data_IF_096699466799
#
_entry.id   IF_096699466799
#
_cell.length_a   1.000
_cell.length_b   1.000
_cell.length_c   1.000
_cell.angle_alpha   90.00
_cell.angle_beta   90.00
_cell.angle_gamma   90.00
#
_symmetry.space_group_name_H-M   'P 1'
#
loop_
_entity.id
_entity.type
_entity.pdbx_description
1 polymer ?
#
# COMPACT_ATOMS: atom_id res chain seq x y z
N UNK A 1 2.94 60.81 35.67
CA UNK A 1 1.35 60.63 35.38
C UNK A 1 1.07 61.31 34.13
N UNK A 2 0.61 60.08 33.43
CA UNK A 2 -0.11 59.75 32.41
C UNK A 2 -1.03 58.84 31.75
N UNK A 3 -2.39 59.58 31.87
CA UNK A 3 -2.93 58.04 31.81
C UNK A 3 -3.56 57.34 30.96
N UNK A 4 -3.66 55.96 31.08
CA UNK A 4 -4.14 55.22 29.58
C UNK A 4 -6.28 55.95 29.55
N UNK A 5 -6.22 55.87 28.36
CA UNK A 5 -7.17 55.81 27.72
C UNK A 5 -7.31 54.31 26.67
N UNK A 6 -8.24 53.91 27.47
CA UNK A 6 -9.27 52.33 26.85
C UNK A 6 -10.71 53.03 25.73
N UNK A 7 -10.35 52.48 24.94
CA UNK A 7 -11.33 52.97 23.94
C UNK A 7 -11.64 51.37 23.87
N UNK A 8 -13.55 51.00 23.93
CA UNK A 8 -14.07 50.10 24.07
C UNK A 8 -14.88 50.50 22.63
N UNK A 9 -15.27 49.48 21.40
CA UNK A 9 -15.59 48.97 20.29
C UNK A 9 -16.97 48.65 20.30
N UNK A 10 -17.81 49.10 20.48
CA UNK A 10 -19.28 48.31 20.36
C UNK A 10 -19.81 47.95 19.20
N UNK A 11 -19.83 46.59 19.29
CA UNK A 11 -19.89 45.90 17.86
C UNK A 11 -21.68 45.74 17.76
N UNK A 12 -22.18 46.93 17.35
CA UNK A 12 -23.90 46.55 17.59
C UNK A 12 -24.31 45.36 15.64
N UNK A 13 -24.52 44.04 16.56
CA UNK A 13 -25.13 43.25 15.59
C UNK A 13 -26.69 43.33 15.24
N UNK A 14 -26.89 43.67 13.86
CA UNK A 14 -28.45 44.25 13.90
C UNK A 14 -28.72 42.55 13.02
N UNK A 15 -29.88 41.58 13.83
CA UNK A 15 -30.18 40.73 13.06
C UNK A 15 -31.51 41.17 12.11
N UNK A 16 -31.04 41.05 10.91
CA UNK A 16 -32.36 40.99 9.99
C UNK A 16 -33.49 39.56 10.09
N UNK A 17 -34.48 40.03 10.38
CA UNK A 17 -35.19 38.55 10.56
C UNK A 17 -36.02 38.68 9.13
N UNK A 18 -36.15 37.62 8.01
CA UNK A 18 -36.93 37.46 7.27
C UNK A 18 -37.82 35.79 7.17
N UNK A 19 -39.13 36.43 7.45
CA UNK A 19 -39.65 34.98 7.56
C UNK A 19 -40.82 34.68 6.13
N UNK A 20 -40.32 33.46 5.76
CA UNK A 20 -41.15 33.10 4.52
C UNK A 20 -40.22 31.87 3.72
N UNK A 21 -41.04 30.34 4.00
CA UNK A 21 -40.91 29.47 3.83
C UNK A 21 -39.51 28.62 3.84
N UNK A 22 -40.30 27.19 4.28
CA UNK A 22 -38.93 26.05 4.71
C UNK A 22 -38.14 25.90 3.76
N UNK A 23 -36.54 25.97 4.07
CA UNK A 23 -35.79 25.73 3.23
C UNK A 23 -34.09 25.92 4.45
N UNK A 24 -33.50 24.92 4.18
CA UNK A 24 -32.35 25.21 5.32
C UNK A 24 -31.77 26.65 5.16
N UNK A 25 -30.95 27.11 6.04
CA UNK A 25 -30.25 28.26 6.16
C UNK A 25 -29.43 28.08 5.25
N UNK A 26 -29.23 28.81 3.95
CA UNK A 26 -27.69 28.92 3.76
C UNK A 26 -27.16 30.37 3.73
N UNK A 27 -25.56 30.17 4.83
CA UNK A 27 -25.17 31.27 4.73
C UNK A 27 -24.00 31.69 3.80
N UNK A 28 -23.99 33.07 3.60
CA UNK A 28 -23.87 34.07 2.60
C UNK A 28 -22.14 34.89 3.54
N UNK A 29 -21.09 34.41 2.98
CA UNK A 29 -20.15 35.36 3.94
C UNK A 29 -19.91 36.39 2.80
N UNK A 30 -20.32 37.46 2.89
CA UNK A 30 -19.89 38.65 1.81
C UNK A 30 -18.48 38.98 2.06
N UNK A 31 -17.17 39.08 1.63
CA UNK A 31 -16.13 39.53 0.92
C UNK A 31 -15.33 40.29 2.33
N UNK A 32 -14.51 39.60 2.24
CA UNK A 32 -13.07 39.76 2.53
C UNK A 32 -12.46 39.84 1.64
N UNK A 33 -11.54 41.46 1.06
CA UNK A 33 -10.42 41.25 0.88
C UNK A 33 -9.20 41.02 1.42
N UNK A 34 -8.70 39.70 1.20
CA UNK A 34 -7.01 38.99 1.75
C UNK A 34 -6.34 39.89 0.50
N UNK A 35 -5.15 39.98 0.43
CA UNK A 35 -4.09 40.41 -0.28
C UNK A 35 -3.59 38.81 -1.39
N UNK A 36 -2.81 39.06 -2.67
CA UNK A 36 -2.93 37.53 -2.95
C UNK A 36 -1.60 37.21 -2.87
N UNK A 37 -1.53 35.20 -2.80
CA UNK A 37 -0.47 35.12 -2.03
C UNK A 37 -0.63 33.69 -1.28
N UNK A 38 -1.84 32.53 -1.40
CA UNK A 38 -1.98 31.68 -0.82
C UNK A 38 -2.75 30.75 -1.17
N UNK A 39 -2.13 29.41 -2.32
CA UNK A 39 -3.14 28.54 -1.57
C UNK A 39 -3.86 28.26 -0.76
N UNK A 40 -5.28 28.65 -0.77
CA UNK A 40 -6.16 27.46 0.56
C UNK A 40 -6.60 26.89 -0.20
N UNK A 41 -5.89 25.72 0.34
CA UNK A 41 -6.82 24.64 0.50
C UNK A 41 -8.46 24.50 0.95
N UNK A 42 -9.41 24.89 0.01
CA UNK A 42 -10.72 24.62 0.42
C UNK A 42 -10.72 23.37 1.34
N UNK A 43 -11.33 23.52 2.35
CA UNK A 43 -11.67 22.77 3.32
C UNK A 43 -12.54 21.26 2.87
N UNK A 44 -12.04 20.03 2.72
CA UNK A 44 -12.81 19.00 2.09
C UNK A 44 -13.91 18.89 3.15
N UNK A 45 -15.09 18.10 2.08
CA UNK A 45 -16.52 18.72 3.29
C UNK A 45 -16.11 16.81 4.02
N UNK A 46 -16.86 17.16 4.93
CA UNK A 46 -16.52 16.35 6.03
C UNK A 46 -17.37 14.98 5.36
N UNK A 47 -16.46 13.55 5.59
CA UNK A 47 -16.91 12.26 4.68
C UNK A 47 -18.57 12.01 5.29
N UNK A 48 -18.70 11.32 4.31
CA UNK A 48 -20.41 10.87 4.14
C UNK A 48 -20.35 9.84 5.49
N UNK A 49 -21.96 9.79 5.59
CA UNK A 49 -22.06 9.14 6.55
C UNK A 49 -22.12 7.57 6.18
N UNK A 50 -21.05 6.60 6.68
CA UNK A 50 -20.87 5.22 6.38
C UNK A 50 -19.58 5.20 5.13
N UNK A 51 -18.79 6.64 4.93
CA UNK A 51 -17.07 6.38 4.39
C UNK A 51 -16.34 5.84 5.18
N UNK A 52 -15.75 5.00 4.53
CA UNK A 52 -14.56 4.36 5.20
C UNK A 52 -13.12 4.72 4.36
N UNK A 53 -12.22 4.58 5.20
CA UNK A 53 -10.31 4.56 4.47
C UNK A 53 -10.13 3.41 3.75
N UNK A 54 -9.16 3.57 2.89
CA UNK A 54 -8.79 1.79 2.32
C UNK A 54 -7.47 2.07 2.99
N UNK A 55 -6.44 1.44 3.63
CA UNK A 55 -5.43 1.27 4.23
C UNK A 55 -4.41 -0.02 3.28
N UNK A 56 -3.47 0.39 2.60
CA UNK A 56 -2.20 -0.36 2.65
C UNK A 56 -0.90 -0.33 3.16
N UNK A 57 0.08 -1.59 3.19
CA UNK A 57 1.16 -1.85 3.92
C UNK A 57 1.62 -2.60 3.12
N UNK A 58 2.76 -2.22 3.12
CA UNK A 58 4.06 -3.76 2.19
C UNK A 58 5.42 -3.30 3.22
N UNK A 59 5.80 -4.31 4.08
CA UNK A 59 7.01 -4.45 5.04
C UNK A 59 7.53 -5.99 4.53
N UNK A 60 9.23 -4.86 4.06
CA UNK A 60 10.22 -6.24 3.61
C UNK A 60 10.97 -6.40 4.36
N UNK A 61 11.48 -7.81 4.44
CA UNK A 61 12.81 -8.37 5.14
C UNK A 61 13.92 -8.66 4.14
N UNK A 62 14.85 -8.65 3.94
CA UNK A 62 16.08 -9.25 3.27
C UNK A 62 17.36 -10.02 4.45
N UNK A 63 17.01 -9.66 5.59
CA UNK A 63 17.59 -10.24 6.61
C UNK A 63 18.30 -11.84 6.48
N UNK A 64 17.54 -12.32 5.36
CA UNK A 64 17.93 -14.11 5.13
C UNK A 64 18.44 -14.30 4.09
N UNK A 65 18.87 -13.14 3.48
CA UNK A 65 20.13 -13.27 2.65
C UNK A 65 21.45 -13.69 3.02
N UNK A 66 22.31 -14.56 2.22
CA UNK A 66 23.41 -15.45 2.22
C UNK A 66 24.46 -14.64 1.41
N UNK A 67 25.48 -14.61 1.48
CA UNK A 67 26.64 -14.25 0.29
C UNK A 67 27.03 -16.09 -0.09
N UNK A 68 27.46 -16.10 -1.38
CA UNK A 68 28.22 -17.28 -1.73
C UNK A 68 29.18 -17.73 -0.71
N UNK A 69 29.71 -18.91 -0.73
CA UNK A 69 30.91 -19.65 -0.40
C UNK A 69 30.87 -21.10 -1.82
N UNK A 70 32.34 -21.17 -1.31
CA UNK A 70 32.69 -22.46 -2.06
C UNK A 70 32.13 -23.60 -2.01
N UNK A 71 31.41 -24.19 -1.57
CA UNK A 71 30.05 -25.07 -1.33
C UNK A 71 29.00 -24.83 -1.30
N UNK A 72 28.06 -23.31 -1.47
CA UNK A 72 27.02 -23.23 -1.33
C UNK A 72 26.95 -21.39 -2.31
N UNK A 73 25.69 -21.74 -3.01
CA UNK A 73 25.28 -20.61 -4.27
C UNK A 73 24.92 -19.26 -2.98
N UNK A 74 25.35 -18.12 -3.05
CA UNK A 74 24.33 -17.13 -2.37
C UNK A 74 23.07 -17.23 -2.86
N UNK A 75 22.34 -16.57 -1.58
CA UNK A 75 20.71 -15.97 -1.70
C UNK A 75 20.53 -14.92 -1.47
N UNK A 76 19.62 -14.27 -2.33
CA UNK A 76 19.23 -12.66 -1.74
C UNK A 76 17.22 -13.21 -1.50
N UNK A 77 17.06 -13.15 -0.27
CA UNK A 77 15.96 -13.80 0.21
C UNK A 77 15.31 -12.64 0.71
N UNK A 78 13.67 -12.80 0.12
CA UNK A 78 12.64 -11.41 0.14
C UNK A 78 11.64 -12.33 1.13
N UNK A 79 11.36 -11.68 2.04
CA UNK A 79 10.26 -11.72 2.90
C UNK A 79 9.28 -10.67 2.89
N UNK A 80 8.10 -10.62 2.10
CA UNK A 80 7.38 -9.64 2.10
C UNK A 80 5.73 -10.13 2.90
N UNK A 81 5.35 -8.69 3.30
CA UNK A 81 4.49 -8.96 4.49
C UNK A 81 3.19 -7.62 3.54
N UNK A 82 1.92 -7.82 3.09
CA UNK A 82 0.97 -7.16 2.75
C UNK A 82 -0.16 -7.25 3.43
N UNK A 83 -0.50 -5.99 3.85
CA UNK A 83 -2.28 -5.71 4.44
C UNK A 83 -2.74 -4.74 3.97
N UNK A 84 -4.05 -5.35 3.12
CA UNK A 84 -5.15 -4.25 2.74
C UNK A 84 -6.13 -4.47 4.11
N UNK A 85 -6.83 -3.01 4.59
CA UNK A 85 -7.37 -2.52 5.36
C UNK A 85 -9.00 -1.66 4.83
N UNK A 86 -10.13 -1.66 5.15
CA UNK A 86 -10.78 -0.63 5.40
C UNK A 86 -11.25 -0.07 6.73
N UNK A 87 -11.25 0.80 6.94
CA UNK A 87 -11.24 1.41 8.77
C UNK A 87 -12.32 2.40 8.52
N UNK A 88 -12.93 2.83 9.26
CA UNK A 88 -13.99 3.70 9.56
C UNK A 88 -13.26 5.01 10.47
N UNK A 89 -14.11 5.93 10.82
CA UNK A 89 -13.41 7.21 11.52
C UNK A 89 -13.09 6.87 13.10
N UNK A 90 -13.67 5.92 13.66
CA UNK A 90 -13.69 5.42 14.84
C UNK A 90 -12.08 4.54 14.98
N UNK A 91 -11.48 4.30 13.64
CA UNK A 91 -10.27 3.07 13.81
C UNK A 91 -10.69 1.87 13.69
N UNK A 92 -12.22 1.29 13.47
CA UNK A 92 -12.99 0.13 13.71
C UNK A 92 -12.28 -0.59 12.47
N UNK A 93 -11.73 -1.62 12.21
CA UNK A 93 -11.23 -2.68 11.37
C UNK A 93 -12.58 -2.82 10.30
N UNK A 94 -13.03 -2.61 9.46
CA UNK A 94 -14.16 -3.09 8.56
C UNK A 94 -13.67 -4.17 7.91
N UNK A 95 -12.65 -4.31 7.27
CA UNK A 95 -12.13 -5.36 6.52
C UNK A 95 -11.02 -5.36 6.40
N UNK A 96 -10.70 -6.49 6.60
CA UNK A 96 -8.69 -7.18 6.29
C UNK A 96 -8.27 -8.24 5.68
N UNK A 97 -7.52 -8.10 4.77
CA UNK A 97 -7.00 -9.08 4.12
C UNK A 97 -5.14 -9.03 3.74
N UNK A 98 -4.49 -10.39 4.06
CA UNK A 98 -3.55 -10.54 4.44
C UNK A 98 -3.04 -11.10 3.41
N UNK A 99 -1.89 -11.00 3.02
CA UNK A 99 -1.28 -12.17 2.13
C UNK A 99 0.31 -12.08 2.37
N UNK A 100 1.59 -12.65 1.67
CA UNK A 100 3.03 -12.57 2.01
C UNK A 100 3.26 -13.11 0.41
N UNK A 101 4.78 -12.45 0.34
CA UNK A 101 5.71 -12.95 -0.89
C UNK A 101 6.88 -13.89 0.36
N UNK A 102 7.12 -14.89 -0.26
CA UNK A 102 8.70 -15.60 0.11
C UNK A 102 9.59 -15.74 -1.58
N UNK A 103 10.60 -15.30 -1.86
CA UNK A 103 11.06 -15.26 -3.23
C UNK A 103 12.49 -15.06 -2.79
N UNK A 104 13.61 -15.46 -3.86
CA UNK A 104 14.77 -15.86 -3.58
C UNK A 104 15.45 -15.27 -4.93
N UNK A 105 16.75 -15.09 -5.22
CA UNK A 105 17.54 -15.26 -5.91
C UNK A 105 18.92 -15.77 -5.98
N UNK A 106 19.15 -16.77 -6.42
CA UNK A 106 20.58 -17.47 -6.35
C UNK A 106 21.60 -16.89 -7.49
N UNK A 107 23.01 -16.73 -6.77
CA UNK A 107 23.52 -16.51 -7.29
C UNK A 107 24.97 -17.22 -6.92
N UNK A 108 26.06 -17.52 -8.10
CA UNK A 108 27.45 -18.09 -7.49
C UNK A 108 28.47 -17.45 -6.79
N UNK A 109 29.52 -18.44 -6.75
CA UNK A 109 30.76 -17.47 -5.94
C UNK A 109 31.66 -16.88 -7.30
N UNK A 110 31.47 -16.37 -8.95
CA UNK A 110 31.39 -15.81 -9.34
C UNK A 110 30.57 -14.45 -9.98
N UNK A 111 29.82 -14.24 -8.81
CA UNK A 111 28.84 -13.61 -9.00
C UNK A 111 27.50 -13.49 -9.99
N UNK A 112 27.64 -14.79 -10.48
CA UNK A 112 26.36 -15.15 -11.82
C UNK A 112 25.10 -15.33 -11.17
N UNK A 113 24.25 -14.77 -11.44
CA UNK A 113 22.80 -15.06 -11.23
C UNK A 113 22.57 -16.26 -11.70
N UNK A 114 21.83 -17.21 -11.27
CA UNK A 114 21.66 -18.81 -11.28
C UNK A 114 20.28 -19.22 -11.61
N UNK A 115 19.22 -18.42 -10.83
CA UNK A 115 17.91 -18.15 -10.81
C UNK A 115 17.19 -18.44 -12.15
N UNK A 116 16.59 -18.82 -12.13
CA UNK A 116 15.43 -18.58 -13.41
C UNK A 116 14.61 -16.99 -13.32
N UNK A 117 15.17 -16.28 -13.88
CA UNK A 117 14.94 -14.77 -13.87
C UNK A 117 13.00 -14.95 -14.63
N UNK A 118 12.74 -15.87 -15.02
CA UNK A 118 11.32 -15.57 -15.53
C UNK A 118 10.55 -16.28 -15.14
N UNK A 119 10.70 -17.10 -13.82
CA UNK A 119 9.80 -17.90 -12.79
C UNK A 119 8.95 -17.20 -12.48
N UNK A 120 7.27 -17.30 -12.70
CA UNK A 120 6.02 -16.80 -11.50
C UNK A 120 6.71 -16.17 -9.95
N UNK A 121 6.43 -15.64 -9.92
CA UNK A 121 6.61 -15.36 -7.93
C UNK A 121 5.18 -14.93 -7.72
N UNK A 122 4.06 -15.90 -7.16
CA UNK A 122 3.05 -16.14 -6.59
C UNK A 122 3.41 -15.60 -4.83
N UNK A 123 2.12 -14.98 -4.60
CA UNK A 123 2.19 -15.02 -3.12
C UNK A 123 1.50 -16.27 -2.53
N UNK A 124 1.28 -16.19 -1.02
CA UNK A 124 0.94 -16.91 -0.49
C UNK A 124 0.13 -17.70 -0.29
N UNK A 125 -1.33 -16.46 -0.67
CA UNK A 125 -2.80 -17.05 -1.02
C UNK A 125 -3.05 -17.67 -2.57
N UNK A 126 -2.32 -16.90 -3.22
CA UNK A 126 -2.40 -18.05 -4.47
C UNK A 126 -1.51 -19.26 -4.74
N UNK A 127 -0.65 -19.34 -3.80
CA UNK A 127 -0.16 -21.03 -3.77
C UNK A 127 -0.96 -21.47 -3.16
N UNK A 128 -1.79 -21.14 -1.87
CA UNK A 128 -2.68 -21.77 -1.33
C UNK A 128 -2.30 -23.19 -0.98
N UNK A 129 -2.90 -24.26 -1.29
CA UNK A 129 -2.41 -25.64 -0.72
C UNK A 129 -0.75 -26.21 -1.19
N UNK A 130 -0.46 -25.32 -2.41
CA UNK A 130 0.94 -25.64 -2.86
C UNK A 130 1.96 -24.83 -2.47
N UNK A 131 1.52 -23.74 -0.99
CA UNK A 131 2.54 -23.44 -0.04
C UNK A 131 3.08 -24.45 0.64
N UNK A 132 2.15 -25.43 0.70
CA UNK A 132 2.99 -26.76 1.47
C UNK A 132 2.97 -26.88 3.13
N UNK A 133 2.42 -26.22 3.85
CA UNK A 133 2.09 -26.46 5.14
C UNK A 133 1.72 -27.43 6.19
N UNK A 134 0.54 -27.91 5.23
CA UNK A 134 -0.03 -29.35 5.37
C UNK A 134 1.25 -30.45 4.97
N UNK A 135 1.19 -30.47 3.84
CA UNK A 135 1.91 -31.33 3.37
C UNK A 135 3.77 -32.03 3.64
N UNK A 136 4.28 -30.94 4.53
CA UNK A 136 5.51 -30.79 4.34
C UNK A 136 5.57 -30.16 5.73
N UNK A 137 5.60 -29.27 6.12
CA UNK A 137 5.12 -28.44 7.54
C UNK A 137 4.65 -29.27 8.78
N UNK A 138 3.55 -30.30 8.20
CA UNK A 138 2.99 -30.97 9.29
C UNK A 138 1.62 -30.38 10.16
N UNK A 139 1.16 -29.11 9.58
CA UNK A 139 0.07 -28.10 10.01
C UNK A 139 -0.74 -28.73 9.78
N UNK A 140 -1.63 -28.43 10.49
CA UNK A 140 -3.23 -28.93 9.85
C UNK A 140 -3.99 -27.68 9.14
N UNK A 141 -3.57 -26.43 9.01
CA UNK A 141 -4.05 -25.54 8.12
C UNK A 141 -2.90 -25.12 7.15
N UNK A 142 -3.21 -24.85 6.31
CA UNK A 142 -2.40 -23.64 5.17
C UNK A 142 -2.01 -22.38 5.77
N UNK A 143 -1.30 -21.79 4.66
CA UNK A 143 -0.76 -20.33 5.35
C UNK A 143 -1.82 -19.78 5.26
N UNK A 144 -2.58 -19.17 4.03
CA UNK A 144 -3.79 -18.53 3.60
C UNK A 144 -4.76 -18.90 4.97
N UNK A 145 -5.08 -19.69 4.92
CA UNK A 145 -6.42 -20.49 5.94
C UNK A 145 -5.63 -19.50 7.21
N UNK A 146 -4.58 -19.80 7.77
CA UNK A 146 -4.10 -19.14 8.93
C UNK A 146 -4.24 -17.44 9.08
N UNK A 147 -3.59 -17.23 8.31
CA UNK A 147 -3.67 -15.44 7.87
C UNK A 147 -5.39 -15.03 7.54
N UNK A 148 -6.06 -15.86 7.13
CA UNK A 148 -7.70 -15.43 6.93
C UNK A 148 -8.25 -15.72 7.61
N UNK A 149 -7.90 -16.30 8.97
CA UNK A 149 -8.36 -16.59 10.27
C UNK A 149 -7.86 -15.40 11.29
N UNK A 150 -7.02 -14.63 11.04
CA UNK A 150 -6.54 -13.33 11.63
C UNK A 150 -7.05 -12.20 11.19
N UNK A 151 -6.68 -11.94 9.68
CA UNK A 151 -7.99 -11.35 9.34
C UNK A 151 -9.18 -10.87 9.73
N UNK A 152 -9.98 -12.04 9.55
CA UNK A 152 -11.52 -12.56 10.34
C UNK A 152 -11.28 -11.94 11.84
N UNK A 153 -10.17 -12.52 12.41
CA UNK A 153 -10.44 -12.18 13.51
C UNK A 153 -10.16 -10.28 14.23
N UNK A 154 -9.46 -9.54 13.29
CA UNK A 154 -9.20 -8.34 13.32
C UNK A 154 -10.53 -7.36 13.12
N UNK A 155 -11.43 -7.91 11.96
CA UNK A 155 -12.72 -7.27 11.76
C UNK A 155 -13.30 -7.29 12.85
N UNK A 156 -13.95 -5.61 13.04
CA UNK A 156 -14.79 -5.42 14.10
C UNK A 156 -13.74 -4.48 15.09
N UNK A 157 -12.69 -4.86 15.48
CA UNK A 157 -11.44 -4.27 16.19
C UNK A 157 -10.95 -2.88 15.78
N UNK A 158 -10.75 -2.30 17.25
CA UNK A 158 -9.25 -0.99 16.70
C UNK A 158 -7.96 -2.10 17.22
N UNK A 159 -6.84 -1.22 16.47
CA UNK A 159 -5.58 -1.77 16.53
C UNK A 159 -5.26 -2.19 17.83
N UNK A 160 -5.80 -1.29 18.77
CA UNK A 160 -5.36 -1.44 20.69
C UNK A 160 -5.94 -2.11 20.62
N UNK A 161 -7.63 -2.99 20.88
CA UNK A 161 -8.12 -4.22 20.72
C UNK A 161 -7.87 -5.03 20.18
N UNK A 162 -6.80 -5.45 18.93
CA UNK A 162 -6.51 -6.34 18.53
C UNK A 162 -5.26 -6.62 18.88
N UNK A 163 -4.31 -5.87 19.37
CA UNK A 163 -3.01 -6.20 19.86
C UNK A 163 -2.45 -6.49 21.18
N UNK A 164 -4.05 -6.26 21.97
CA UNK A 164 -4.46 -6.88 23.31
C UNK A 164 -4.88 -8.22 23.44
N UNK A 165 -5.49 -8.58 22.26
CA UNK A 165 -6.11 -9.54 22.39
C UNK A 165 -6.08 -10.68 21.86
N UNK A 166 -5.31 -10.27 20.87
CA UNK A 166 -4.77 -11.54 19.72
C UNK A 166 -3.30 -12.38 19.95
N UNK A 167 -2.57 -11.31 20.85
CA UNK A 167 -0.81 -11.95 20.57
C UNK A 167 -0.47 -11.99 21.83
N UNK A 168 -0.02 -13.19 22.30
CA UNK A 168 0.82 -13.36 23.53
C UNK A 168 2.17 -13.22 23.53
N UNK A 169 2.88 -13.44 24.60
CA UNK A 169 4.49 -12.79 24.85
C UNK A 169 5.25 -13.97 23.67
N UNK A 170 4.74 -15.04 23.44
CA UNK A 170 5.48 -15.44 22.16
C UNK A 170 5.39 -15.39 20.55
N UNK A 171 4.26 -14.19 20.57
CA UNK A 171 4.20 -13.89 18.86
C UNK A 171 2.82 -14.52 18.35
N UNK A 172 2.69 -15.82 19.39
CA UNK A 172 1.16 -16.43 18.75
C UNK A 172 0.09 -16.08 19.15
N UNK A 173 -1.18 -16.68 18.80
CA UNK A 173 -2.17 -16.48 19.16
C UNK A 173 -2.55 -16.83 20.34
N UNK A 174 -3.34 -15.47 21.17
CA UNK A 174 -3.71 -15.96 22.75
C UNK A 174 -5.14 -16.55 22.54
N UNK A 175 -5.72 -15.54 21.53
CA UNK A 175 -7.73 -15.72 21.73
C UNK A 175 -7.78 -17.57 21.26
N UNK A 176 -8.55 -18.35 22.10
CA UNK A 176 -8.13 -19.56 21.92
C UNK A 176 -9.53 -20.26 20.64
N UNK A 177 -9.93 -19.65 19.87
CA UNK A 177 -11.01 -20.00 19.04
C UNK A 177 -9.64 -19.34 17.63
N UNK A 178 -9.01 -18.48 17.67
CA UNK A 178 -7.56 -18.07 16.42
C UNK A 178 -6.93 -18.74 16.99
N UNK A 179 -6.33 -19.46 17.81
CA UNK A 179 -4.85 -20.44 17.92
C UNK A 179 -5.27 -21.71 17.67
N UNK A 180 -6.89 -21.93 17.68
CA UNK A 180 -7.51 -23.54 16.82
C UNK A 180 -7.31 -23.13 15.89
N UNK A 181 -6.70 -22.17 14.78
CA UNK A 181 -6.45 -22.55 13.31
C UNK A 181 -5.30 -21.48 13.01
N UNK A 182 -4.82 -20.27 13.88
CA UNK A 182 -3.88 -19.82 13.17
C UNK A 182 -2.24 -20.10 14.45
N UNK A 183 -1.48 -20.83 14.46
CA UNK A 183 -0.51 -21.89 14.97
C UNK A 183 0.79 -21.03 14.74
N UNK A 184 1.17 -20.04 13.47
CA UNK A 184 1.98 -19.45 13.39
C UNK A 184 2.40 -18.63 14.03
N UNK A 185 3.57 -17.72 14.17
CA UNK A 185 3.47 -16.46 14.76
C UNK A 185 2.63 -15.29 14.01
N UNK A 186 1.93 -14.56 14.73
CA UNK A 186 1.19 -13.62 14.09
C UNK A 186 1.66 -12.38 14.52
N UNK A 187 2.54 -12.03 15.47
CA UNK A 187 2.60 -10.98 15.80
C UNK A 187 3.52 -9.74 15.09
N UNK A 188 3.96 -10.15 13.91
CA UNK A 188 4.45 -9.49 12.87
C UNK A 188 3.22 -8.97 11.99
N UNK A 189 2.17 -9.81 11.70
CA UNK A 189 0.96 -9.42 10.67
C UNK A 189 0.17 -8.84 11.66
N UNK A 190 -0.03 -8.54 13.04
CA UNK A 190 -0.89 -7.65 13.47
C UNK A 190 0.11 -6.45 13.65
N UNK A 191 1.17 -6.12 13.65
CA UNK A 191 1.91 -4.77 13.31
C UNK A 191 2.00 -4.38 11.84
N UNK A 192 1.69 -5.16 10.94
CA UNK A 192 1.43 -5.28 10.01
C UNK A 192 -0.09 -4.26 9.51
N UNK A 193 -1.32 -5.09 9.91
CA UNK A 193 -2.77 -4.92 10.54
C UNK A 193 -1.99 -3.36 10.68
N UNK A 194 -1.55 -2.67 11.83
CA UNK A 194 -2.12 -1.45 12.70
C UNK A 194 -0.97 -0.64 11.31
N UNK A 195 0.20 -0.76 10.92
CA UNK A 195 0.79 0.42 10.09
C UNK A 195 -0.24 0.41 8.61
N UNK A 196 -1.24 -0.62 8.13
CA UNK A 196 -1.98 -0.41 7.20
C UNK A 196 -2.85 0.72 7.93
N UNK A 197 -3.64 0.48 8.56
CA UNK A 197 -4.45 1.35 9.70
C UNK A 197 -3.86 2.66 9.46
N UNK A 198 -2.87 2.83 10.00
CA UNK A 198 -2.06 4.05 9.95
C UNK A 198 -1.95 4.66 8.72
N UNK A 199 -1.63 4.14 7.86
CA UNK A 199 -1.63 4.41 6.12
C UNK A 199 -3.11 4.69 5.97
N UNK A 200 -4.66 4.32 6.40
CA UNK A 200 -5.24 4.35 5.51
C UNK A 200 -5.99 5.89 5.19
N UNK A 201 -6.38 5.63 4.09
CA UNK A 201 -6.82 7.26 3.62
C UNK A 201 -8.74 7.54 3.09
N UNK A 202 -9.33 8.45 3.12
CA UNK A 202 -10.44 8.80 2.53
C UNK A 202 -10.25 8.53 0.69
N UNK A 203 -10.39 7.44 0.27
CA UNK A 203 -10.67 7.41 -1.32
C UNK A 203 -11.24 6.88 -1.94
N UNK A 204 -12.79 7.07 -1.10
CA UNK A 204 -13.96 6.55 -1.60
C UNK A 204 -14.37 5.52 -1.48
N UNK A 205 -14.24 4.72 -0.54
CA UNK A 205 -14.42 3.15 -0.14
C UNK A 205 -15.93 3.86 0.69
N UNK A 206 -16.68 2.70 0.82
CA UNK A 206 -18.24 3.21 1.97
C UNK A 206 -18.66 1.98 2.24
N UNK A 207 -19.48 1.94 3.28
CA UNK A 207 -19.85 0.53 4.06
C UNK A 207 -20.73 -0.08 3.25
N UNK A 208 -20.39 -1.54 3.43
CA UNK A 208 -21.00 -2.95 1.91
C UNK A 208 -20.25 -2.81 1.08
N UNK A 209 -19.22 -1.81 0.45
CA UNK A 209 -18.25 -2.09 -0.43
C UNK A 209 -17.16 -3.68 -0.25
N UNK A 210 -16.66 -4.18 -1.26
CA UNK A 210 -16.02 -5.06 -1.01
C UNK A 210 -14.31 -4.88 -1.34
N UNK A 211 -13.61 -4.93 -0.23
CA UNK A 211 -12.25 -4.91 -0.15
C UNK A 211 -11.61 -5.65 -0.93
N UNK A 212 -10.85 -5.79 -2.10
CA UNK A 212 -10.09 -6.51 -2.66
C UNK A 212 -8.14 -6.23 -2.69
N UNK A 213 -7.21 -7.19 -2.60
CA UNK A 213 -6.00 -7.05 -2.83
C UNK A 213 -5.38 -7.79 -3.85
N UNK A 214 -4.78 -7.31 -5.03
CA UNK A 214 -3.75 -8.10 -5.78
C UNK A 214 -2.52 -7.72 -5.90
N UNK A 215 -1.43 -8.27 -6.33
CA UNK A 215 -0.30 -8.49 -6.20
C UNK A 215 0.21 -8.92 -7.60
N UNK A 216 1.65 -8.23 -8.33
CA UNK A 216 2.49 -8.75 -9.90
C UNK A 216 3.48 -8.33 -8.88
N UNK A 217 4.42 -9.59 -8.78
CA UNK A 217 5.81 -9.76 -8.50
C UNK A 217 6.38 -10.62 -9.64
N UNK A 218 7.78 -10.20 -9.57
CA UNK A 218 9.10 -11.10 -10.42
C UNK A 218 10.07 -10.83 -9.73
N UNK A 219 11.22 -11.12 -10.65
CA UNK A 219 12.99 -11.23 -9.88
C UNK A 219 13.62 -10.46 -11.25
N UNK A 220 12.66 -10.86 -12.49
CA UNK A 220 13.24 -10.74 -13.66
C UNK A 220 14.52 -9.57 -13.96
N UNK A 221 14.36 -8.28 -12.97
CA UNK A 221 15.29 -7.42 -12.97
C UNK A 221 16.56 -7.67 -12.16
N UNK A 222 16.59 -9.04 -12.30
CA UNK A 222 18.05 -9.12 -11.55
C UNK A 222 18.97 -9.27 -12.09
N UNK A 223 20.71 -8.99 -12.26
CA UNK A 223 21.89 -8.90 -12.87
C UNK A 223 22.72 -9.73 -12.58
N UNK A 224 23.54 -10.25 -12.89
CA UNK A 224 24.86 -10.60 -12.78
C UNK A 224 25.75 -9.57 -12.07
N UNK A 225 26.82 -9.79 -11.21
CA UNK A 225 28.14 -9.17 -11.27
C UNK A 225 29.22 -8.93 -12.20
N UNK A 226 29.95 -8.60 -12.84
CA UNK A 226 31.05 -7.87 -13.19
C UNK A 226 32.22 -7.81 -12.31
N UNK A 227 33.31 -7.90 -13.25
CA UNK A 227 34.58 -7.06 -12.38
C UNK A 227 34.46 -5.88 -12.18
N UNK A 228 33.86 -5.02 -12.73
CA UNK A 228 33.71 -3.88 -12.93
C UNK A 228 32.07 -3.16 -12.20
N UNK A 229 31.50 -4.17 -11.95
CA UNK A 229 29.95 -3.89 -11.59
C UNK A 229 29.23 -4.66 -10.77
N UNK A 230 29.05 -3.97 -9.56
CA UNK A 230 28.28 -4.88 -8.46
C UNK A 230 27.02 -5.37 -9.62
N UNK A 231 26.35 -6.64 -8.94
CA UNK A 231 25.51 -7.56 -9.33
C UNK A 231 24.31 -7.02 -8.45
N UNK A 232 23.29 -7.08 -8.71
CA UNK A 232 22.17 -6.56 -8.35
C UNK A 232 20.87 -7.82 -8.41
N UNK A 233 20.74 -8.36 -7.13
CA UNK A 233 19.01 -9.47 -6.81
C UNK A 233 17.80 -8.42 -6.57
N UNK A 234 16.83 -8.28 -7.30
CA UNK A 234 15.99 -7.88 -7.16
C UNK A 234 14.52 -8.13 -7.50
N UNK A 235 13.60 -8.08 -6.57
CA UNK A 235 12.32 -8.25 -6.32
C UNK A 235 11.77 -7.14 -6.42
N UNK A 236 10.49 -6.88 -7.75
CA UNK A 236 9.32 -5.90 -8.00
C UNK A 236 8.40 -6.61 -7.77
N UNK A 237 7.77 -5.85 -7.06
CA UNK A 237 6.14 -6.12 -6.87
C UNK A 237 5.45 -4.76 -6.62
N UNK A 238 4.65 -4.92 -7.50
CA UNK A 238 3.05 -4.29 -8.02
C UNK A 238 1.65 -4.55 -6.59
N UNK A 239 1.54 -3.58 -5.89
CA UNK A 239 0.80 -3.99 -5.18
C UNK A 239 -0.70 -2.70 -4.97
N UNK A 240 -2.37 -3.22 -5.51
CA UNK A 240 -3.47 -2.68 -5.20
C UNK A 240 -4.17 -3.31 -4.12
N UNK A 241 -4.79 -2.05 -2.99
CA UNK A 241 -6.09 -2.17 -2.29
C UNK A 241 -7.06 -1.65 -3.11
N UNK A 242 -7.54 -2.06 -2.94
CA UNK A 242 -8.88 -1.14 -3.93
C UNK A 242 -10.56 -1.94 -3.19
N UNK A 243 -11.31 -0.87 -2.83
CA UNK A 243 -12.89 -1.37 -2.66
C UNK A 243 -13.27 -1.20 -3.87
N UNK A 244 -14.89 -2.51 -4.30
CA UNK A 244 -15.75 -2.44 -5.28
C UNK A 244 -17.18 -2.82 -4.86
N UNK A 245 -17.91 -2.40 -5.47
CA UNK A 245 -19.51 -2.18 -5.41
C UNK A 245 -19.54 -2.47 -6.95
N UNK A 246 -21.01 -3.79 -6.99
CA UNK A 246 -21.71 -4.14 -7.96
C UNK A 246 -20.57 -4.05 -9.72
N UNK A 247 -18.80 -4.26 -9.58
CA UNK A 247 -18.20 -4.51 -10.12
C UNK A 247 -17.55 -3.11 -10.28
N UNK A 248 -17.60 -1.94 -9.80
CA UNK A 248 -17.22 -0.49 -10.00
C UNK A 248 -16.55 -0.20 -8.70
N UNK A 249 -15.20 0.40 -9.21
CA UNK A 249 -13.95 0.83 -8.23
C UNK A 249 -14.59 1.68 -7.37
N UNK A 250 -14.50 1.70 -6.01
CA UNK A 250 -14.94 2.83 -5.23
C UNK A 250 -13.92 3.02 -4.48
N UNK A 251 -12.95 2.60 -4.77
CA UNK A 251 -11.74 3.71 -4.05
C UNK A 251 -10.42 2.78 -4.60
N UNK A 252 -9.06 3.19 -4.61
CA UNK A 252 -8.18 2.57 -4.84
C UNK A 252 -6.67 3.03 -4.32
N UNK A 253 -5.55 2.43 -4.09
CA UNK A 253 -4.43 2.43 -3.45
C UNK A 253 -3.68 1.36 -3.94
N UNK A 254 -2.51 2.40 -4.84
CA UNK A 254 -1.45 1.67 -5.58
C UNK A 254 -0.21 1.94 -4.87
N UNK A 255 0.91 1.05 -4.88
CA UNK A 255 2.21 1.29 -4.02
C UNK A 255 3.09 -0.20 -5.01
N UNK A 256 4.55 -0.06 -4.70
CA UNK A 256 5.27 -0.82 -5.52
C UNK A 256 6.41 -0.71 -4.44
N UNK A 257 7.70 -2.31 -4.39
CA UNK A 257 8.40 -2.21 -4.06
C UNK A 257 9.33 -2.55 -5.10
N UNK A 258 10.67 -2.39 -4.91
CA UNK A 258 11.98 -2.49 -5.87
C UNK A 258 12.80 -3.09 -4.59
N UNK A 259 12.71 -4.18 -4.12
CA UNK A 259 14.02 -4.72 -3.10
C UNK A 259 14.78 -5.48 -4.00
N UNK A 260 16.32 -4.56 -3.81
CA UNK A 260 17.41 -4.82 -3.97
C UNK A 260 18.63 -5.70 -3.24
N UNK A 261 18.96 -6.42 -3.44
CA UNK A 261 20.24 -7.26 -2.40
C UNK A 261 21.68 -7.20 -3.44
N UNK A 262 22.37 -6.10 -3.39
CA UNK A 262 23.52 -6.28 -4.57
C UNK A 262 24.37 -7.43 -4.10
N UNK A 263 25.23 -7.54 -4.26
CA UNK A 263 26.47 -8.62 -4.27
C UNK A 263 27.97 -8.06 -5.62
N UNK A 264 29.10 -8.95 -4.97
CA UNK A 264 30.26 -8.47 -5.64
C UNK A 264 30.49 -9.57 -7.31
N UNK A 265 31.41 -9.94 -7.74
CA UNK A 265 32.16 -10.38 -8.31
C UNK A 265 32.78 -11.58 -7.75
N UNK A 266 32.38 -11.79 -6.44
CA UNK A 266 32.71 -12.76 -5.75
C UNK A 266 31.21 -13.37 -5.29
N UNK A 267 30.15 -13.23 -5.42
CA UNK A 267 29.24 -13.67 -4.68
C UNK A 267 29.40 -12.67 -3.36
N UNK A 268 29.94 -12.02 -2.79
CA UNK A 268 29.67 -11.39 -1.62
C UNK A 268 28.69 -10.44 -1.62
N UNK A 269 27.70 -10.65 -0.43
CA UNK A 269 26.77 -9.71 -0.15
C UNK A 269 27.32 -7.98 0.16
N UNK A 270 26.66 -6.80 -0.65
CA UNK A 270 27.57 -5.85 0.19
C UNK A 270 26.05 -4.65 0.34
N UNK A 271 24.98 -4.93 0.43
CA UNK A 271 23.51 -4.21 1.08
C UNK A 271 23.91 -4.75 2.18
N UNK A 272 23.27 -3.49 2.85
CA UNK A 272 22.86 -3.71 4.59
C UNK A 272 21.91 -4.43 4.68
N UNK A 273 21.58 -5.87 5.13
CA UNK A 273 20.48 -7.00 5.63
C UNK A 273 19.44 -6.28 6.45
N UNK A 274 20.20 -5.25 7.47
CA UNK A 274 19.28 -4.74 8.96
C UNK A 274 18.56 -3.74 8.09
N UNK A 275 18.51 -3.13 6.99
CA UNK A 275 17.62 -2.08 6.53
C UNK A 275 16.55 -2.51 5.86
N UNK A 276 15.39 -2.13 6.30
CA UNK A 276 14.34 -2.62 5.64
C UNK A 276 14.15 -1.81 3.95
N UNK A 277 13.87 -3.03 3.18
CA UNK A 277 13.12 -1.85 1.74
C UNK A 277 11.93 -1.13 1.73
N UNK A 278 12.08 0.02 1.14
CA UNK A 278 11.45 0.56 1.70
C UNK A 278 10.30 0.85 -0.30
N UNK A 279 8.93 1.08 0.04
CA UNK A 279 8.15 1.13 -1.00
C UNK A 279 8.41 2.74 -1.58
N UNK A 280 7.65 2.66 -2.88
CA UNK A 280 7.66 3.73 -3.68
C UNK A 280 7.42 4.81 -3.34
N UNK A 281 5.81 4.36 -2.43
CA UNK A 281 4.97 5.55 -1.46
C UNK A 281 6.16 6.02 -0.72
N UNK A 282 6.56 5.08 0.18
CA UNK A 282 7.29 5.85 1.41
C UNK A 282 8.78 6.62 1.42
N UNK A 283 9.36 6.12 -0.29
CA UNK A 283 10.33 7.31 -0.83
C UNK A 283 9.68 8.45 -1.15
N UNK A 284 8.88 8.45 -1.90
CA UNK A 284 7.96 9.91 -2.21
C UNK A 284 8.95 10.45 -3.07
N UNK A 285 9.32 11.59 -2.79
CA UNK A 285 10.78 12.28 -3.65
C UNK A 285 12.08 11.76 -3.51
N UNK A 286 12.17 10.92 -2.67
CA UNK A 286 13.62 10.07 -2.53
C UNK A 286 13.62 8.93 -3.49
N UNK A 287 12.46 8.65 -4.23
CA UNK A 287 12.72 8.00 -5.39
C UNK A 287 13.16 8.09 -6.21
N UNK A 288 12.92 9.43 -6.92
CA UNK A 288 14.19 10.78 -7.65
C UNK A 288 13.79 10.72 -8.83
N UNK A 289 12.25 10.47 -9.55
CA UNK A 289 12.11 10.60 -10.72
C UNK A 289 12.06 12.06 -11.10
N UNK A 290 11.56 12.90 -10.52
CA UNK A 290 12.06 14.58 -10.49
C UNK A 290 13.50 14.90 -10.69
N UNK A 291 14.46 14.54 -9.61
CA UNK A 291 15.64 14.44 -9.36
C UNK A 291 16.25 14.35 -10.83
N UNK A 292 16.11 13.19 -10.79
CA UNK A 292 16.85 12.27 -11.75
C UNK A 292 16.41 11.88 -13.31
N UNK A 293 15.10 11.89 -13.46
CA UNK A 293 14.74 11.49 -14.51
C UNK A 293 13.63 12.32 -14.88
N UNK A 294 13.72 13.91 -14.39
CA UNK A 294 13.26 14.70 -15.08
C UNK A 294 11.79 15.04 -15.30
N UNK A 295 11.27 13.97 -14.67
CA UNK A 295 9.43 13.89 -14.67
C UNK A 295 8.92 14.99 -14.19
N UNK A 296 7.48 15.76 -14.61
CA UNK A 296 6.68 16.28 -13.90
C UNK A 296 6.46 16.23 -12.35
N UNK A 297 6.07 14.70 -12.32
CA UNK A 297 5.86 14.25 -10.60
C UNK A 297 6.58 13.07 -10.12
N UNK A 298 6.66 13.06 -9.27
CA UNK A 298 7.40 11.65 -8.82
C UNK A 298 6.20 10.56 -8.81
N UNK A 299 6.87 9.10 -8.84
CA UNK A 299 6.00 7.90 -9.01
C UNK A 299 4.94 7.61 -8.00
N UNK A 300 4.52 8.27 -7.05
CA UNK A 300 3.68 7.96 -6.18
C UNK A 300 2.77 9.22 -6.44
N UNK A 301 2.68 10.56 -6.77
CA UNK A 301 2.07 11.15 -7.62
C UNK A 301 1.28 10.73 -8.62
N UNK A 302 2.10 10.37 -9.16
CA UNK A 302 1.61 9.43 -10.34
C UNK A 302 -0.10 8.23 -11.04
N UNK A 303 0.81 7.14 -9.16
CA UNK A 303 0.07 6.09 -8.86
C UNK A 303 -1.10 6.42 -8.39
N UNK A 304 -1.00 7.60 -7.30
CA UNK A 304 -1.77 8.46 -6.60
C UNK A 304 -3.11 8.89 -7.54
N UNK A 305 -2.39 9.51 -8.71
CA UNK A 305 -3.41 10.25 -9.93
C UNK A 305 -3.68 9.22 -10.72
N UNK A 306 -3.04 8.07 -11.24
CA UNK A 306 -4.27 6.72 -12.00
C UNK A 306 -5.47 6.04 -10.95
N UNK A 307 -4.85 5.98 -9.51
CA UNK A 307 -5.91 5.61 -8.69
C UNK A 307 -6.90 6.15 -8.55
N UNK A 308 -6.99 7.77 -8.41
CA UNK A 308 -8.15 8.47 -8.53
C UNK A 308 -8.97 8.32 -9.75
N UNK A 309 -8.56 8.20 -10.89
CA UNK A 309 -9.32 8.09 -12.14
C UNK A 309 -9.64 6.56 -12.40
N UNK A 310 -8.97 5.76 -11.69
CA UNK A 310 -9.70 4.48 -11.35
C UNK A 310 -11.19 4.53 -10.99
N UNK A 311 -11.22 5.12 -9.87
CA UNK A 311 -12.39 5.62 -8.94
C UNK A 311 -13.53 5.43 -10.24
N UNK A 312 -14.63 4.81 -10.07
CA UNK A 312 -15.99 5.11 -10.72
C UNK A 312 -15.77 4.09 -12.02
N UNK A 313 -14.82 3.47 -12.17
CA UNK A 313 -14.77 2.24 -13.93
C UNK A 313 -14.51 1.09 -12.91
N UNK A 314 -15.17 0.31 -13.91
CA UNK A 314 -15.17 -1.21 -14.32
C UNK A 314 -13.58 -1.49 -14.99
N UNK A 315 -13.44 -2.44 -14.73
CA UNK A 315 -11.62 -3.34 -14.95
C UNK A 315 -11.42 -2.74 -16.29
N UNK A 316 -12.94 -3.20 -17.05
CA UNK A 316 -13.21 -3.38 -18.52
C UNK A 316 -12.71 -1.92 -19.04
N UNK A 317 -13.15 -0.93 -18.61
CA UNK A 317 -12.99 0.60 -18.92
C UNK A 317 -11.33 1.02 -18.39
N UNK A 318 -10.55 0.53 -17.60
CA UNK A 318 -9.14 0.19 -17.04
C UNK A 318 -8.55 -0.10 -17.94
N UNK A 319 -8.54 -1.27 -18.18
CA UNK A 319 -8.30 -2.33 -19.79
C UNK A 319 -8.28 -1.35 -20.75
N UNK A 320 -8.60 -0.92 -21.43
CA UNK A 320 -9.16 0.04 -22.25
C UNK A 320 -8.82 1.23 -22.24
N UNK A 321 -8.28 1.72 -21.21
CA UNK A 321 -7.55 3.03 -21.49
C UNK A 321 -6.71 3.22 -22.90
N UNK A 322 -6.86 4.21 -23.58
CA UNK A 322 -5.62 4.12 -24.90
C UNK A 322 -4.49 4.53 -24.34
N UNK A 323 -3.33 3.82 -24.40
CA UNK A 323 -1.81 4.28 -24.69
C UNK A 323 -1.22 4.50 -25.68
N UNK A 324 -0.64 5.13 -25.74
CA UNK A 324 0.80 5.23 -26.64
C UNK A 324 2.35 5.10 -26.07
N UNK A 325 2.91 4.50 -26.90
CA UNK A 325 4.27 3.84 -26.07
C UNK A 325 3.96 3.05 -24.50
N UNK A 326 2.73 2.70 -23.99
CA UNK A 326 2.25 2.37 -22.60
C UNK A 326 1.73 3.61 -22.17
N UNK A 327 1.78 4.52 -22.78
CA UNK A 327 1.46 5.87 -21.60
C UNK A 327 0.68 6.14 -21.98
N UNK A 328 -1.14 6.68 -20.91
CA UNK A 328 -2.22 7.00 -21.43
C UNK A 328 -1.77 8.43 -22.45
N UNK A 329 -3.31 7.88 -23.38
CA UNK A 329 -3.46 9.15 -24.36
C UNK A 329 -4.46 9.89 -24.20
N UNK A 330 -5.18 9.59 -22.92
CA UNK A 330 -6.36 10.58 -22.40
C UNK A 330 -5.61 11.93 -22.09
N UNK A 331 -6.52 12.91 -22.55
CA UNK A 331 -5.64 14.10 -21.92
C UNK A 331 -5.40 14.75 -20.56
N UNK A 332 -6.66 14.23 -19.73
CA UNK A 332 -6.82 14.59 -18.52
C UNK A 332 -6.01 13.44 -17.87
N UNK A 333 -5.68 12.00 -18.39
CA UNK A 333 -4.81 11.30 -17.59
C UNK A 333 -3.45 11.59 -17.49
N UNK A 334 -3.18 11.89 -18.71
CA UNK A 334 -1.51 12.10 -19.33
C UNK A 334 -1.40 13.37 -18.96
N UNK A 335 -2.26 14.49 -18.32
CA UNK A 335 -1.62 15.46 -17.72
C UNK A 335 -0.96 15.35 -16.53
N UNK A 336 -1.06 14.25 -15.73
CA UNK A 336 -0.70 13.99 -14.43
C UNK A 336 -0.45 12.60 -14.28
N UNK A 337 -0.15 11.76 -15.52
CA UNK A 337 0.43 10.13 -15.39
C UNK A 337 0.95 10.17 -17.01
N UNK A 338 2.38 10.12 -16.80
CA UNK A 338 3.18 10.26 -17.87
C UNK A 338 4.22 9.09 -17.69
N UNK A 339 4.20 8.29 -16.93
CA UNK A 339 5.06 6.66 -17.29
C UNK A 339 4.09 5.53 -17.73
N UNK A 340 4.28 4.36 -18.12
CA UNK A 340 3.80 3.41 -18.58
C UNK A 340 2.63 2.97 -17.79
N UNK A 341 1.36 2.81 -18.27
CA UNK A 341 0.18 2.27 -17.10
C UNK A 341 0.13 0.82 -17.60
N UNK A 342 0.76 0.35 -17.91
CA UNK A 342 -0.15 -1.59 -18.25
C UNK A 342 0.41 -2.10 -17.23
N UNK A 343 1.32 -2.01 -16.10
CA UNK A 343 1.28 -2.76 -14.93
C UNK A 343 0.23 -2.49 -13.98
N UNK A 344 -0.45 -1.07 -14.05
CA UNK A 344 -1.60 -1.02 -13.13
C UNK A 344 -2.54 -1.32 -13.57
N UNK A 345 -2.94 -1.36 -15.16
CA UNK A 345 -4.20 -2.21 -15.74
C UNK A 345 -3.94 -3.41 -15.53
N UNK A 346 -2.91 -4.13 -15.40
CA UNK A 346 -2.82 -5.68 -15.21
C UNK A 346 -3.26 -5.73 -13.82
N UNK A 347 -2.54 -4.81 -12.88
CA UNK A 347 -2.54 -4.90 -11.26
C UNK A 347 -4.29 -4.82 -10.66
N UNK A 348 -4.89 -3.86 -11.42
CA UNK A 348 -6.34 -3.86 -11.55
C UNK A 348 -7.26 -4.94 -12.13
N UNK A 349 -7.01 -5.06 -12.96
CA UNK A 349 -7.53 -6.08 -14.06
C UNK A 349 -7.51 -8.07 -12.79
N UNK A 350 -6.35 -7.76 -12.78
CA UNK A 350 -6.37 -9.26 -11.19
C UNK A 350 -6.73 -9.18 -10.30
N UNK A 351 -7.30 -7.70 -9.46
CA UNK A 351 -8.20 -7.55 -8.37
C UNK A 351 -9.43 -7.64 -8.72
N UNK A 352 -9.85 -7.44 -9.87
CA UNK A 352 -11.31 -7.41 -9.92
C UNK A 352 -11.92 -8.77 -10.21
N UNK A 353 -11.06 -9.93 -10.58
CA UNK A 353 -11.68 -11.27 -11.00
C UNK A 353 -12.17 -11.89 -9.65
#
# INVERSE_FOLDING_TARGET
MTKKITIFLALVLTLALVTGCAGTPVIYYTNCTCPVGGHTQEPTPPPAEGALKTGLYIGTSVSDSKSAAADASGEAAYDVTIVAVTVDDKGIIRDCIIDSIKASVAFDTTGAVTSDLTAEVLTKNELGEAYGMKAYGGSKYEWNEQAAALAKYAKGKTVAALKEGAVNESGKAKDADLASIATIKIGGYVDAIEAAVANAKHLGAQSGDTLKLAVISGIGSSVSATAEKAGTAQLDSDVVALTEKDGIITSCYIDALQAKVNFDATGTITTDLTAAPQTKNELGEGYGMKAWGNAKFEWNEQAANFAKYAKGKTADQIANIAVTEGKPSDADLSATVTIAIGGFQALIAKAMK
#
